data_IF_930496469807
#
_entry.id   IF_930496469807
#
_cell.length_a   1.000
_cell.length_b   1.000
_cell.length_c   1.000
_cell.angle_alpha   90.00
_cell.angle_beta   90.00
_cell.angle_gamma   90.00
#
_symmetry.space_group_name_H-M   'P 1'
#
loop_
_entity.id
_entity.type
_entity.pdbx_description
1 polymer ?
#
# COMPACT_ATOMS: atom_id res chain seq x y z
N UNK A 1 -64.93 -17.38 -13.60
CA UNK A 1 -64.11 -18.05 -12.99
C UNK A 1 -62.24 -17.44 -12.75
N UNK A 2 -62.51 -16.40 -11.43
CA UNK A 2 -61.00 -15.54 -10.99
C UNK A 2 -60.37 -16.17 -10.63
N UNK A 3 -59.59 -16.34 -10.74
CA UNK A 3 -58.28 -16.67 -10.23
C UNK A 3 -57.13 -15.87 -9.14
N UNK A 4 -57.26 -15.74 -8.00
CA UNK A 4 -56.75 -14.93 -7.34
C UNK A 4 -55.46 -15.03 -6.67
N UNK A 5 -54.07 -15.47 -7.85
CA UNK A 5 -52.93 -15.71 -7.25
C UNK A 5 -52.59 -15.03 -5.54
N UNK A 6 -52.54 -15.26 -4.37
CA UNK A 6 -51.89 -15.31 -3.36
C UNK A 6 -50.53 -15.30 -3.61
N UNK A 7 -49.72 -14.24 -3.64
CA UNK A 7 -48.58 -13.80 -3.56
C UNK A 7 -48.02 -13.82 -1.96
N UNK A 8 -47.49 -15.02 -1.04
CA UNK A 8 -46.81 -14.93 0.12
C UNK A 8 -45.67 -14.21 -0.19
N UNK A 9 -45.37 -13.02 0.87
CA UNK A 9 -44.31 -12.54 1.09
C UNK A 9 -43.32 -13.59 2.27
N UNK A 10 -42.05 -14.33 1.70
CA UNK A 10 -41.47 -14.76 2.78
C UNK A 10 -40.55 -13.49 2.98
N UNK A 11 -40.82 -13.28 4.44
CA UNK A 11 -39.88 -12.15 5.36
C UNK A 11 -38.58 -13.09 5.66
N UNK A 12 -37.75 -12.73 5.10
CA UNK A 12 -36.43 -13.37 5.71
C UNK A 12 -36.01 -12.41 7.10
N UNK A 13 -36.32 -12.96 8.21
CA UNK A 13 -35.21 -12.23 9.23
C UNK A 13 -34.06 -13.03 9.58
N UNK A 14 -33.24 -11.92 8.96
CA UNK A 14 -31.63 -12.08 9.52
C UNK A 14 -31.69 -11.44 10.90
N UNK A 15 -31.48 -12.40 11.35
CA UNK A 15 -31.17 -12.17 13.14
C UNK A 15 -29.71 -12.11 12.95
N UNK A 16 -29.08 -11.04 13.10
CA UNK A 16 -28.36 -10.68 13.01
C UNK A 16 -27.11 -10.98 14.68
N UNK A 17 -26.81 -11.19 14.59
CA UNK A 17 -25.73 -11.93 15.80
C UNK A 17 -24.99 -11.10 16.36
N UNK A 18 -24.78 -10.06 16.65
CA UNK A 18 -24.02 -8.76 17.31
C UNK A 18 -23.04 -9.55 18.04
N UNK A 19 -21.73 -10.32 17.50
CA UNK A 19 -20.71 -10.86 17.95
C UNK A 19 -19.75 -9.17 18.64
N UNK A 20 -20.12 -8.86 19.98
CA UNK A 20 -19.10 -8.05 20.62
C UNK A 20 -18.09 -8.75 21.18
N UNK A 21 -16.89 -8.58 20.36
CA UNK A 21 -15.45 -9.22 20.87
C UNK A 21 -15.47 -8.65 22.61
N UNK A 22 -15.29 -9.45 23.53
CA UNK A 22 -14.38 -9.27 24.44
C UNK A 22 -13.83 -7.96 24.55
N UNK A 23 -13.79 -7.12 25.86
CA UNK A 23 -12.67 -5.98 25.85
C UNK A 23 -10.93 -6.43 26.06
N UNK A 24 -10.64 -7.62 26.29
CA UNK A 24 -9.84 -8.53 26.37
C UNK A 24 -9.12 -8.71 24.96
N UNK A 25 -9.95 -9.22 23.77
CA UNK A 25 -10.06 -9.06 22.45
C UNK A 25 -9.47 -8.08 21.93
N UNK A 26 -10.20 -6.87 22.23
CA UNK A 26 -10.18 -5.81 21.50
C UNK A 26 -8.80 -4.71 22.09
N UNK A 27 -8.20 -5.22 23.13
CA UNK A 27 -6.90 -4.73 23.36
C UNK A 27 -5.81 -5.60 22.91
N UNK A 28 -6.04 -6.99 23.07
CA UNK A 28 -4.98 -7.82 22.61
C UNK A 28 -4.51 -7.16 20.70
N UNK A 29 -6.23 -7.32 20.39
CA UNK A 29 -6.28 -6.70 18.71
C UNK A 29 -5.51 -5.19 18.22
N UNK A 30 -6.02 -3.96 19.41
CA UNK A 30 -5.06 -2.97 19.37
C UNK A 30 -3.39 -3.17 19.52
N UNK A 31 -3.35 -4.18 20.43
CA UNK A 31 -1.22 -4.21 20.53
C UNK A 31 -0.65 -4.66 19.48
N UNK A 32 -1.71 -5.84 18.36
CA UNK A 32 -1.31 -6.12 17.21
C UNK A 32 -0.95 -5.18 16.27
N UNK A 33 -2.62 -4.01 16.25
CA UNK A 33 -2.40 -3.51 14.57
C UNK A 33 -1.59 -2.55 15.20
N UNK A 34 -1.04 -1.72 16.25
CA UNK A 34 -0.19 -1.07 16.44
C UNK A 34 1.38 -1.22 16.25
N UNK A 35 1.25 -2.22 16.54
CA UNK A 35 2.77 -3.15 16.37
C UNK A 35 2.88 -3.51 14.76
N UNK A 36 1.97 -3.52 14.15
CA UNK A 36 1.87 -3.80 12.50
C UNK A 36 2.21 -2.27 11.55
N UNK A 37 1.12 -1.33 12.60
CA UNK A 37 1.39 -0.13 11.83
C UNK A 37 2.61 0.65 12.15
N UNK A 38 3.45 0.13 13.18
CA UNK A 38 4.66 0.98 13.27
C UNK A 38 5.54 0.09 12.90
N UNK A 39 6.13 -0.67 13.83
CA UNK A 39 7.62 -1.46 14.03
C UNK A 39 7.45 -2.40 12.54
N UNK A 40 5.85 -2.86 12.17
CA UNK A 40 6.07 -4.26 11.75
C UNK A 40 6.15 -3.44 10.06
N UNK A 41 5.67 -2.30 10.07
CA UNK A 41 5.66 -1.40 8.68
C UNK A 41 6.80 -1.23 8.31
N UNK A 42 7.71 -0.80 9.19
CA UNK A 42 9.15 0.03 8.72
C UNK A 42 9.97 -2.02 8.66
N UNK A 43 9.66 -2.62 9.37
CA UNK A 43 10.48 -4.09 8.95
C UNK A 43 10.16 -4.42 7.50
N UNK A 44 8.55 -4.37 7.38
CA UNK A 44 8.10 -4.84 6.06
C UNK A 44 8.28 -3.96 4.74
N UNK A 45 8.57 -2.80 4.90
CA UNK A 45 8.99 -1.80 3.89
C UNK A 45 10.59 -1.47 3.63
N UNK A 46 11.49 -1.33 4.94
CA UNK A 46 12.73 -1.13 4.62
C UNK A 46 13.25 -3.00 4.45
N UNK A 47 12.81 -3.97 5.26
CA UNK A 47 13.02 -5.83 4.50
C UNK A 47 12.49 -5.85 3.36
N UNK A 48 11.74 -5.86 3.08
CA UNK A 48 11.13 -5.93 2.04
C UNK A 48 11.81 -5.07 0.72
N UNK A 49 11.95 -3.97 0.90
CA UNK A 49 12.92 -3.27 0.23
C UNK A 49 14.51 -3.61 -0.21
N UNK A 50 15.17 -4.08 0.73
CA UNK A 50 16.72 -4.55 0.70
C UNK A 50 16.37 -6.12 0.16
N UNK A 51 15.52 -6.76 0.54
CA UNK A 51 15.98 -8.13 0.42
C UNK A 51 16.37 -8.37 -0.90
N UNK A 52 16.47 -8.28 -1.96
CA UNK A 52 16.96 -8.49 -3.71
C UNK A 52 18.38 -8.27 -3.43
N UNK A 53 18.95 -7.72 -2.35
CA UNK A 53 20.43 -7.53 -2.15
C UNK A 53 21.14 -8.51 -2.00
N UNK A 54 20.05 -9.34 -0.82
CA UNK A 54 21.01 -10.54 -0.47
C UNK A 54 20.20 -11.72 -0.93
N UNK A 55 19.42 -12.43 -1.81
CA UNK A 55 18.19 -13.15 -2.31
C UNK A 55 18.81 -12.81 -4.02
N UNK A 56 18.86 -11.83 -4.38
CA UNK A 56 18.71 -12.19 -6.28
C UNK A 56 20.17 -11.63 -6.98
N UNK A 57 21.06 -12.21 -6.11
CA UNK A 57 22.60 -12.16 -7.08
C UNK A 57 23.28 -10.75 -7.38
N UNK A 58 23.67 -10.55 -8.65
CA UNK A 58 24.20 -9.67 -9.85
C UNK A 58 22.54 -8.71 -9.70
N UNK A 59 21.70 -9.38 -10.02
CA UNK A 59 19.76 -8.26 -10.22
C UNK A 59 19.85 -7.33 -8.62
N UNK A 60 20.17 -8.17 -7.95
CA UNK A 60 19.70 -7.79 -6.09
C UNK A 60 20.23 -5.94 -6.32
N UNK A 61 20.66 -5.45 -6.41
CA UNK A 61 20.52 -3.79 -6.57
C UNK A 61 19.89 -3.00 -7.19
N UNK A 62 20.20 -3.39 -8.59
CA UNK A 62 18.64 -2.87 -9.58
C UNK A 62 17.21 -3.29 -8.87
N UNK A 63 17.20 -4.07 -8.54
CA UNK A 63 15.79 -4.30 -7.64
C UNK A 63 15.72 -3.85 -6.67
N UNK A 64 16.69 -3.63 -5.74
CA UNK A 64 16.27 -3.07 -4.69
C UNK A 64 16.11 -1.42 -5.17
N UNK A 65 17.03 -0.70 -5.74
CA UNK A 65 16.91 0.34 -6.13
C UNK A 65 15.51 0.53 -7.06
N UNK A 66 14.85 -0.41 -7.68
CA UNK A 66 13.26 0.05 -8.35
C UNK A 66 12.08 -0.04 -7.07
N UNK A 67 12.43 -0.50 -6.03
CA UNK A 67 11.53 -1.31 -4.71
C UNK A 67 11.69 0.29 -4.41
N UNK A 68 12.54 0.87 -4.00
CA UNK A 68 13.14 1.91 -3.29
C UNK A 68 12.19 3.29 -4.21
N UNK A 69 12.36 2.94 -5.54
CA UNK A 69 11.90 4.27 -6.21
C UNK A 69 10.44 4.00 -5.79
N UNK A 70 9.96 3.05 -6.15
CA UNK A 70 8.33 2.82 -6.33
C UNK A 70 7.96 2.97 -5.06
N UNK A 71 8.73 2.86 -3.57
CA UNK A 71 7.95 3.42 -2.71
C UNK A 71 8.33 4.91 -2.28
N UNK A 72 9.52 5.13 -2.23
CA UNK A 72 9.29 6.74 -2.24
C UNK A 72 8.67 7.74 -3.54
N UNK A 73 8.57 7.65 -4.91
CA UNK A 73 7.39 8.00 -5.70
C UNK A 73 5.80 7.69 -4.68
N UNK A 74 5.77 6.40 -4.35
CA UNK A 74 4.21 6.19 -4.03
C UNK A 74 3.72 6.92 -2.45
N UNK A 75 5.14 7.19 -1.93
CA UNK A 75 5.28 8.28 -0.72
C UNK A 75 5.04 9.84 -1.43
N UNK A 76 5.34 9.97 -2.37
CA UNK A 76 5.63 12.10 -2.54
C UNK A 76 4.22 11.89 -3.21
N UNK A 77 3.43 10.98 -4.10
CA UNK A 77 2.22 11.35 -4.56
C UNK A 77 1.36 11.22 -3.20
N UNK A 78 1.64 10.52 -2.25
CA UNK A 78 0.48 10.16 -1.08
C UNK A 78 1.05 11.12 -0.49
N UNK A 79 1.45 12.28 -0.01
CA UNK A 79 2.10 13.12 0.66
C UNK A 79 1.36 14.48 0.00
N UNK A 80 2.08 14.55 -1.09
CA UNK A 80 1.18 15.57 -1.90
C UNK A 80 -0.41 15.61 -2.38
N UNK A 81 -0.92 14.76 -2.39
CA UNK A 81 -2.57 14.53 -2.02
C UNK A 81 -3.29 14.86 -1.07
N UNK A 82 -2.60 14.39 0.26
CA UNK A 82 -2.75 15.28 1.75
C UNK A 82 -2.61 16.85 1.65
N UNK A 83 -1.59 17.01 0.66
CA UNK A 83 -1.58 18.51 0.73
C UNK A 83 -2.45 19.47 0.20
N UNK A 84 -3.26 18.23 -0.96
CA UNK A 84 -4.79 19.23 -1.10
C UNK A 84 -5.73 18.82 -1.19
N UNK A 85 -5.72 18.02 -0.66
CA UNK A 85 -7.20 16.88 -0.33
C UNK A 85 -7.21 16.93 1.34
N UNK A 86 -8.32 17.78 1.84
CA UNK A 86 -8.36 18.02 3.63
C UNK A 86 -9.74 16.79 3.81
N UNK A 87 -9.39 16.25 4.79
CA UNK A 87 -9.91 15.25 5.03
C UNK A 87 -9.43 14.54 6.87
N UNK A 88 -10.70 14.63 7.33
CA UNK A 88 -11.01 14.58 8.66
C UNK A 88 -10.19 12.87 9.03
N UNK A 89 -9.71 12.96 10.29
CA UNK A 89 -9.32 11.70 10.37
C UNK A 89 -10.81 10.70 11.69
N UNK A 90 -10.83 9.45 11.45
CA UNK A 90 -11.75 9.05 12.24
C UNK A 90 -11.72 9.19 13.63
N UNK A 91 -10.40 8.97 14.20
CA UNK A 91 -10.14 9.48 15.59
C UNK A 91 -9.73 10.75 16.10
N UNK A 92 -9.46 11.69 15.57
CA UNK A 92 -9.38 13.07 15.73
C UNK A 92 -9.71 14.17 14.35
N UNK A 93 -10.81 14.75 14.65
CA UNK A 93 -11.26 15.20 13.19
C UNK A 93 -10.76 16.47 13.04
N UNK A 94 -9.79 17.06 13.82
CA UNK A 94 -8.65 18.07 13.81
C UNK A 94 -8.06 17.90 12.85
N UNK A 95 -7.08 16.42 12.67
CA UNK A 95 -5.69 15.89 11.56
C UNK A 95 -6.63 15.59 10.20
N UNK A 96 -6.69 16.77 9.17
CA UNK A 96 -7.52 17.01 7.78
C UNK A 96 -6.67 16.02 7.14
N UNK A 97 -5.55 14.76 7.57
CA UNK A 97 -4.42 14.28 6.48
C UNK A 97 -5.02 12.62 6.27
N UNK A 98 -6.33 12.42 6.60
CA UNK A 98 -6.88 11.35 6.47
C UNK A 98 -6.86 10.25 5.33
N UNK A 99 -7.06 10.86 4.18
CA UNK A 99 -7.35 10.56 2.45
C UNK A 99 -5.61 11.03 2.02
N UNK A 100 -5.10 10.03 0.98
CA UNK A 100 -5.40 8.47 1.16
C UNK A 100 -4.23 7.97 2.31
N UNK A 101 -4.16 6.79 2.47
CA UNK A 101 -3.60 6.18 3.59
C UNK A 101 -2.42 5.75 2.88
N UNK A 102 -1.39 6.65 3.54
CA UNK A 102 0.38 6.58 2.87
C UNK A 102 0.59 5.06 3.52
N UNK A 103 0.64 4.67 4.34
CA UNK A 103 0.92 3.47 4.25
C UNK A 103 0.97 2.31 4.30
N UNK A 104 -0.69 2.31 3.39
CA UNK A 104 -1.20 1.09 2.33
C UNK A 104 -1.18 1.64 1.03
N UNK A 105 -0.34 2.64 0.60
CA UNK A 105 0.21 3.17 -0.65
C UNK A 105 1.12 2.78 -0.69
N UNK A 106 2.56 2.70 0.29
CA UNK A 106 3.65 2.49 0.10
C UNK A 106 3.70 0.63 0.27
N UNK A 107 3.04 0.02 0.75
CA UNK A 107 2.93 -1.12 1.04
C UNK A 107 2.52 -1.77 -0.03
N UNK A 108 1.60 -1.52 -0.48
CA UNK A 108 1.09 -2.05 -1.83
C UNK A 108 1.82 -1.72 -3.00
N UNK A 109 2.69 -0.56 -3.28
CA UNK A 109 3.66 -0.37 -3.89
C UNK A 109 4.58 -0.99 -3.85
N UNK A 110 5.48 -1.52 -3.09
CA UNK A 110 6.52 -2.41 -2.58
C UNK A 110 5.67 -4.06 -3.08
N UNK A 111 4.89 -3.99 -2.34
CA UNK A 111 4.06 -5.67 -3.31
C UNK A 111 3.79 -5.79 -4.42
N UNK A 112 3.86 -4.44 -5.33
CA UNK A 112 3.68 -5.19 -6.82
C UNK A 112 4.74 -5.05 -7.20
N UNK A 113 6.01 -4.54 -6.73
CA UNK A 113 7.26 -4.88 -7.08
C UNK A 113 7.96 -5.75 -6.74
N UNK A 114 7.41 -6.13 -6.00
CA UNK A 114 8.24 -7.86 -4.95
C UNK A 114 7.84 -8.41 -5.93
N UNK A 115 5.69 -8.35 -6.34
CA UNK A 115 5.41 -9.76 -6.56
C UNK A 115 5.94 -9.82 -8.00
N UNK A 116 6.19 -9.27 -8.56
CA UNK A 116 7.16 -9.07 -9.64
C UNK A 116 7.76 -9.83 -10.00
N UNK A 117 8.98 -9.70 -9.56
CA UNK A 117 10.32 -10.43 -9.14
C UNK A 117 10.64 -11.59 -8.11
N UNK A 118 9.61 -12.06 -7.86
CA UNK A 118 9.09 -12.94 -6.51
C UNK A 118 7.77 -13.27 -6.84
N UNK A 119 7.24 -13.86 -8.03
CA UNK A 119 5.69 -14.23 -8.25
C UNK A 119 4.78 -15.57 -7.23
N UNK A 120 6.34 -16.53 -6.58
CA UNK A 120 5.47 -17.07 -5.74
C UNK A 120 5.24 -16.70 -4.29
N UNK A 121 6.18 -15.68 -3.96
CA UNK A 121 5.89 -15.07 -2.95
C UNK A 121 4.78 -13.71 -2.73
N UNK A 122 4.24 -13.87 -4.12
CA UNK A 122 2.73 -12.87 -3.86
C UNK A 122 2.19 -12.31 -2.88
N UNK A 123 1.60 -13.75 -2.96
CA UNK A 123 0.30 -13.85 -1.97
C UNK A 123 0.96 -13.05 -0.04
N UNK A 124 1.96 -13.59 0.37
CA UNK A 124 2.92 -12.94 1.59
C UNK A 124 3.38 -11.47 1.17
N UNK A 125 3.76 -11.00 0.17
CA UNK A 125 3.84 -9.45 -0.27
C UNK A 125 2.40 -8.90 -0.17
N UNK A 126 1.37 -9.07 -0.73
CA UNK A 126 0.30 -8.34 -0.57
C UNK A 126 -0.55 -8.70 0.69
N UNK A 127 -0.69 -9.97 1.45
CA UNK A 127 -0.84 -9.96 2.57
C UNK A 127 -0.20 -9.28 3.52
N UNK A 128 1.22 -8.70 3.06
CA UNK A 128 1.60 -8.04 3.99
C UNK A 128 0.40 -6.63 4.36
N UNK A 129 1.36 -6.45 2.98
CA UNK A 129 0.25 -4.83 2.59
C UNK A 129 -1.56 -4.93 2.96
N UNK A 130 -1.95 -5.91 2.89
CA UNK A 130 -3.17 -5.70 3.73
C UNK A 130 -3.50 -5.76 4.53
N UNK A 131 -2.65 -6.47 5.69
CA UNK A 131 -2.47 -6.39 6.63
C UNK A 131 -1.98 -5.11 7.52
N UNK A 132 -1.00 -4.07 6.71
CA UNK A 132 -0.73 -2.76 7.15
C UNK A 132 -1.67 -1.80 7.16
N UNK A 133 -2.60 -2.08 5.93
CA UNK A 133 -4.08 -1.59 5.67
C UNK A 133 -5.01 -1.59 6.48
N UNK A 134 -5.27 -3.06 7.22
CA UNK A 134 -6.28 -3.15 8.13
C UNK A 134 -5.89 -2.73 9.49
N UNK A 135 -4.57 -2.80 9.84
CA UNK A 135 -4.37 -2.36 11.06
C UNK A 135 -4.46 -0.83 11.15
N UNK A 136 -4.15 0.18 9.97
CA UNK A 136 -4.78 1.73 10.30
C UNK A 136 -6.58 1.82 10.17
N UNK A 137 -6.81 0.83 9.69
CA UNK A 137 -8.95 0.59 9.77
C UNK A 137 -8.98 0.46 11.80
N UNK A 138 -8.40 -0.51 12.27
CA UNK A 138 -8.71 -0.92 13.29
C UNK A 138 -8.28 -0.69 14.33
N UNK A 139 -7.13 0.57 14.34
CA UNK A 139 -6.38 1.56 15.30
C UNK A 139 -7.65 3.13 14.85
N UNK A 140 -8.54 2.89 14.10
CA UNK A 140 -9.18 4.32 13.20
C UNK A 140 -8.62 5.09 13.07
N UNK A 141 -7.40 5.30 12.50
CA UNK A 141 -6.70 6.40 11.57
C UNK A 141 -7.16 6.77 10.30
N UNK A 142 -7.58 5.28 9.23
CA UNK A 142 -8.09 5.95 8.27
C UNK A 142 -9.62 5.49 8.01
N UNK A 143 -10.26 5.43 7.31
CA UNK A 143 -11.79 4.85 6.96
C UNK A 143 -10.92 4.03 6.08
N UNK A 144 -12.02 3.10 5.99
CA UNK A 144 -11.83 1.74 4.79
C UNK A 144 -11.68 2.47 3.48
N UNK A 145 -12.47 2.88 2.58
CA UNK A 145 -11.84 4.35 1.44
C UNK A 145 -10.78 4.74 1.15
N UNK A 146 -10.31 5.32 2.54
CA UNK A 146 -8.80 5.59 2.33
C UNK A 146 -7.73 4.47 2.11
N UNK A 147 -7.67 3.86 2.92
CA UNK A 147 -6.89 2.41 2.57
C UNK A 147 -7.32 1.91 1.35
N UNK A 148 -8.47 1.33 1.00
CA UNK A 148 -9.04 1.19 -0.44
C UNK A 148 -7.99 2.16 -2.02
N UNK A 149 -8.28 3.20 -2.12
CA UNK A 149 -7.80 3.87 -2.29
C UNK A 149 -6.17 4.06 -2.67
N UNK A 150 -5.90 4.01 -1.24
CA UNK A 150 -4.19 4.31 -1.36
C UNK A 150 -3.56 3.19 -1.61
N UNK A 151 -4.05 1.67 -1.77
CA UNK A 151 -3.18 0.56 -2.06
C UNK A 151 -3.87 0.45 -3.57
N UNK A 152 -5.02 0.69 -4.05
CA UNK A 152 -5.17 1.15 -5.33
C UNK A 152 -4.05 2.27 -5.89
N UNK A 153 -3.41 3.16 -5.05
CA UNK A 153 -2.24 4.28 -6.28
C UNK A 153 -1.36 3.24 -6.09
N UNK A 154 -0.87 2.57 -4.82
CA UNK A 154 0.27 1.88 -4.44
C UNK A 154 0.74 0.93 -5.68
N UNK A 155 -0.45 -0.04 -5.86
CA UNK A 155 -0.11 -0.51 -7.03
C UNK A 155 -0.27 -0.24 -8.65
N UNK A 156 -0.96 0.93 -8.56
CA UNK A 156 -0.49 1.84 -10.08
C UNK A 156 0.43 2.63 -10.04
N UNK A 157 1.34 2.94 -8.96
CA UNK A 157 2.61 3.01 -8.68
C UNK A 157 3.50 2.46 -9.41
N UNK A 158 3.87 0.93 -9.10
CA UNK A 158 4.13 -0.02 -8.98
C UNK A 158 4.30 -0.25 -9.92
N UNK A 159 2.59 -0.96 -10.61
CA UNK A 159 2.99 -1.42 -12.17
C UNK A 159 3.76 -0.08 -13.35
N UNK A 160 3.53 1.43 -12.76
CA UNK A 160 4.24 2.28 -13.56
C UNK A 160 5.71 2.01 -13.64
N UNK A 161 5.99 1.98 -12.73
CA UNK A 161 7.50 1.49 -12.36
C UNK A 161 8.21 0.55 -12.96
N UNK A 162 7.65 -0.57 -12.90
CA UNK A 162 7.64 -1.59 -13.64
C UNK A 162 7.43 -1.25 -14.86
N UNK A 163 6.97 -0.84 -15.58
CA UNK A 163 6.74 -0.24 -17.02
C UNK A 163 8.18 0.61 -17.54
N UNK A 164 8.29 1.09 -16.77
CA UNK A 164 9.93 2.22 -17.00
C UNK A 164 11.12 1.45 -17.30
N UNK A 165 11.23 1.83 -18.24
CA UNK A 165 13.10 1.32 -18.82
C UNK A 165 14.02 1.42 -17.56
N UNK A 166 13.86 2.53 -16.70
CA UNK A 166 15.24 2.94 -15.65
C UNK A 166 14.16 4.29 -14.12
N UNK A 167 13.20 3.40 -14.04
CA UNK A 167 12.44 3.81 -13.00
C UNK A 167 11.88 5.34 -12.80
N UNK A 168 11.10 5.67 -12.29
CA UNK A 168 10.64 6.73 -12.29
C UNK A 168 11.37 8.33 -11.61
N UNK A 169 11.92 7.60 -10.71
CA UNK A 169 12.03 9.15 -9.51
C UNK A 169 13.95 8.60 -9.28
N UNK A 170 14.62 7.37 -9.19
CA UNK A 170 15.73 7.50 -8.67
C UNK A 170 16.66 6.98 -9.78
N UNK A 171 16.34 6.30 -10.96
CA UNK A 171 17.02 5.70 -12.06
C UNK A 171 17.18 7.13 -12.71
N UNK A 172 16.31 7.82 -12.96
CA UNK A 172 16.93 8.92 -14.17
C UNK A 172 18.07 9.88 -12.79
N UNK A 173 18.00 9.76 -11.90
CA UNK A 173 19.22 10.59 -10.73
C UNK A 173 20.39 9.81 -10.85
N UNK A 174 20.29 8.43 -11.39
CA UNK A 174 21.34 7.60 -11.05
C UNK A 174 21.98 6.66 -12.15
N UNK A 175 23.40 7.63 -13.08
CA UNK A 175 23.72 6.99 -14.04
C UNK A 175 25.21 6.88 -14.61
N UNK A 176 25.40 5.80 -15.09
CA UNK A 176 26.97 5.49 -15.18
C UNK A 176 27.75 6.41 -16.24
N UNK A 177 28.74 6.87 -16.60
CA UNK A 177 29.23 7.28 -17.89
C UNK A 177 29.77 6.26 -18.52
N UNK A 178 30.37 6.29 -19.73
CA UNK A 178 30.80 5.60 -20.93
C UNK A 178 31.76 5.38 -20.08
N UNK A 179 33.05 5.58 -18.74
CA UNK A 179 33.93 5.13 -18.16
C UNK A 179 33.67 4.25 -17.19
N UNK A 180 32.35 4.35 -16.71
CA UNK A 180 31.84 3.39 -15.32
C UNK A 180 31.56 4.37 -14.07
N UNK A 181 31.66 5.72 -13.85
CA UNK A 181 31.27 6.29 -13.05
C UNK A 181 30.29 6.80 -13.06
N UNK A 182 29.57 6.86 -11.80
CA UNK A 182 28.90 7.35 -11.34
C UNK A 182 28.09 8.60 -10.82
N UNK A 183 27.05 9.14 -12.17
CA UNK A 183 26.74 10.57 -12.17
C UNK A 183 25.19 10.69 -11.21
N UNK A 184 25.43 11.83 -10.77
CA UNK A 184 24.27 11.87 -10.12
C UNK A 184 23.40 13.29 -10.62
N UNK A 185 22.28 12.92 -11.35
CA UNK A 185 21.66 14.17 -11.95
C UNK A 185 20.61 13.92 -12.62
N UNK A 186 19.50 14.81 -12.70
CA UNK A 186 18.04 14.96 -13.25
C UNK A 186 17.99 15.00 -14.79
N UNK A 187 17.81 14.17 -15.89
CA UNK A 187 17.85 14.37 -17.13
C UNK A 187 16.41 14.03 -17.73
N UNK A 188 15.49 15.10 -17.72
CA UNK A 188 14.52 15.46 -18.35
C UNK A 188 14.31 15.71 -19.84
N UNK A 189 13.99 14.18 -20.33
CA UNK A 189 13.98 13.99 -21.93
C UNK A 189 12.63 14.18 -22.10
N UNK A 190 11.82 15.18 -22.39
CA UNK A 190 10.65 15.11 -23.10
C UNK A 190 11.03 15.24 -24.91
N UNK A 191 10.44 14.11 -24.86
CA UNK A 191 9.87 13.83 -26.69
C UNK A 191 8.89 14.52 -26.77
N UNK A 192 9.14 15.84 -27.26
CA UNK A 192 7.95 16.60 -27.90
C UNK A 192 6.94 16.26 -29.26
#
# INVERSE_FOLDING_TARGET
>A
MSWKHKLAAATIVVSGMSITPSVQAQTANRGFSDFVSGPGTILYLGGGSLLPLLTDGADGGQRTLRIIDAVGTSAALCYGLKGVISSPRPDNERELDSFPSCHATTAFALARVQSHYHPDYAILWYGGAALIGYSRIDLNRHRVIDVLVGAGLGYLVGEIELGQKRGLLLFPLIRQDAQGNTILGLQVKGEF
#
